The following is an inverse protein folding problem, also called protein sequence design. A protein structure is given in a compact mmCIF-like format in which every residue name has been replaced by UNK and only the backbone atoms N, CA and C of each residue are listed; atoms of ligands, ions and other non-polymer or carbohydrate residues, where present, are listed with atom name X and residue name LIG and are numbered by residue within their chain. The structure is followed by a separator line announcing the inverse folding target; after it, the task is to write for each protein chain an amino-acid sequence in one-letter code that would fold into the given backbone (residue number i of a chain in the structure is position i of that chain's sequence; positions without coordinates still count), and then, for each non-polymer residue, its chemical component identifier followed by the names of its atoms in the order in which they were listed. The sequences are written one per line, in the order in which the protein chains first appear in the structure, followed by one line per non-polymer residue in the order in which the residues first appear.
data_IF_177402348343
#
_entry.id   IF_177402348343
#
_cell.length_a   1.000
_cell.length_b   1.000
_cell.length_c   1.000
_cell.angle_alpha   90.00
_cell.angle_beta   90.00
_cell.angle_gamma   90.00
#
_symmetry.space_group_name_H-M   'P 1'
#
loop_
_entity.id
_entity.type
_entity.pdbx_description
1 polymer ?
#
# COMPACT_ATOMS: atom_id res chain seq x y z
N UNK A 1 5.23 23.77 -12.00
CA UNK A 1 6.68 22.90 -12.50
C UNK A 1 6.30 21.30 -13.02
N UNK A 2 6.33 20.79 -11.60
CA UNK A 2 5.85 19.19 -11.77
C UNK A 2 5.03 18.52 -13.14
N UNK A 3 3.24 19.39 -12.51
CA UNK A 3 2.27 19.12 -13.66
C UNK A 3 2.83 19.49 -14.81
N UNK A 4 2.91 20.72 -15.32
CA UNK A 4 3.92 21.33 -16.56
C UNK A 4 5.10 20.01 -17.21
N UNK A 5 5.62 19.98 -16.57
CA UNK A 5 6.97 18.52 -17.02
C UNK A 5 6.62 17.62 -17.25
N UNK A 6 5.68 17.14 -16.31
CA UNK A 6 4.52 15.64 -16.47
C UNK A 6 3.65 15.79 -18.02
N UNK A 7 2.78 17.13 -18.09
CA UNK A 7 2.25 16.79 -19.40
C UNK A 7 2.47 17.35 -20.24
N UNK A 8 3.87 17.99 -20.57
CA UNK A 8 4.85 18.32 -21.79
C UNK A 8 5.41 16.87 -22.14
N UNK A 9 6.31 16.07 -21.23
CA UNK A 9 6.24 14.49 -21.63
C UNK A 9 6.01 13.30 -22.08
N UNK A 10 3.95 13.83 -21.72
CA UNK A 10 3.13 12.96 -21.75
C UNK A 10 2.68 13.35 -23.34
N UNK A 11 2.75 14.60 -23.59
CA UNK A 11 2.47 15.17 -24.74
C UNK A 11 3.25 14.68 -25.66
N UNK A 12 4.75 14.45 -26.06
CA UNK A 12 5.89 14.43 -27.09
C UNK A 12 6.35 12.87 -26.96
N UNK A 13 6.11 11.89 -25.51
CA UNK A 13 6.68 10.66 -25.62
C UNK A 13 5.53 10.03 -25.11
N UNK A 14 6.15 8.70 -26.05
CA UNK A 14 4.78 7.01 -25.29
C UNK A 14 4.96 6.85 -23.59
N UNK A 15 3.78 6.45 -23.76
CA UNK A 15 3.65 6.35 -22.43
C UNK A 15 4.59 5.43 -22.16
N UNK A 16 5.06 3.87 -22.68
CA UNK A 16 5.71 2.84 -22.29
C UNK A 16 7.48 2.71 -22.04
N UNK A 17 7.34 4.18 -23.08
CA UNK A 17 8.92 4.70 -22.81
C UNK A 17 8.96 5.75 -21.50
N UNK A 18 8.01 6.77 -21.27
CA UNK A 18 8.12 7.10 -20.08
C UNK A 18 8.27 6.41 -19.19
N UNK A 19 7.59 5.21 -18.72
CA UNK A 19 7.40 4.34 -17.76
C UNK A 19 8.43 3.32 -17.52
N UNK A 20 9.73 3.20 -18.68
CA UNK A 20 10.62 2.36 -18.84
C UNK A 20 11.76 3.57 -18.04
N UNK A 21 11.68 4.84 -18.33
CA UNK A 21 12.73 5.64 -18.20
C UNK A 21 12.13 6.63 -16.80
N UNK A 22 10.83 6.33 -16.18
CA UNK A 22 10.56 6.99 -15.05
C UNK A 22 11.83 7.83 -14.06
N UNK A 23 12.51 6.50 -13.61
CA UNK A 23 13.39 6.80 -12.71
C UNK A 23 15.08 7.93 -13.19
N UNK A 24 15.15 8.10 -14.35
CA UNK A 24 15.84 9.31 -14.96
C UNK A 24 15.46 10.57 -15.57
N UNK A 25 13.83 10.64 -15.28
CA UNK A 25 13.30 11.65 -15.39
C UNK A 25 12.97 12.37 -14.20
N UNK A 26 12.95 11.34 -13.03
CA UNK A 26 12.80 11.43 -11.25
C UNK A 26 14.03 12.04 -10.92
N UNK A 27 15.17 11.77 -11.45
CA UNK A 27 16.48 11.89 -10.92
C UNK A 27 17.04 12.86 -11.52
N UNK A 28 16.49 13.76 -12.55
CA UNK A 28 16.81 14.77 -13.36
C UNK A 28 15.38 15.98 -12.68
N UNK A 29 14.29 15.72 -11.82
CA UNK A 29 13.32 16.63 -11.77
C UNK A 29 13.40 16.83 -10.39
N UNK A 30 14.35 15.83 -9.62
CA UNK A 30 14.76 15.80 -7.83
C UNK A 30 16.11 16.97 -7.86
N UNK A 31 16.78 17.50 -8.89
CA UNK A 31 17.55 18.02 -8.48
C UNK A 31 17.13 19.62 -8.52
N UNK A 32 15.53 19.94 -8.57
CA UNK A 32 14.38 20.78 -8.42
C UNK A 32 14.38 21.11 -6.90
N UNK A 33 14.62 19.45 -6.20
CA UNK A 33 13.40 19.76 -5.16
C UNK A 33 14.69 19.40 -3.69
N UNK A 34 15.92 18.88 -4.00
CA UNK A 34 17.38 18.75 -3.30
C UNK A 34 17.38 19.85 -1.88
N UNK A 35 17.26 19.51 -1.02
CA UNK A 35 17.02 20.24 0.40
C UNK A 35 17.44 19.33 1.50
N UNK A 36 17.26 19.84 3.12
CA UNK A 36 17.38 19.12 4.20
C UNK A 36 16.10 19.01 5.03
N UNK A 37 15.25 20.05 4.13
CA UNK A 37 14.28 20.20 5.38
C UNK A 37 13.01 18.55 5.14
N UNK A 38 13.08 17.85 4.47
CA UNK A 38 12.53 16.27 4.55
C UNK A 38 13.15 15.08 4.44
N UNK A 39 12.94 14.19 4.25
CA UNK A 39 13.11 13.04 4.01
C UNK A 39 12.26 11.96 3.57
N UNK A 40 12.30 10.91 2.38
CA UNK A 40 11.93 10.10 2.18
C UNK A 40 11.96 8.32 2.82
N UNK A 41 11.38 8.24 3.25
CA UNK A 41 11.48 6.87 4.00
C UNK A 41 11.89 5.64 2.82
N UNK A 42 11.28 5.85 1.75
CA UNK A 42 11.12 4.82 1.06
C UNK A 42 12.96 5.00 0.06
N UNK A 43 13.42 6.00 -0.41
CA UNK A 43 14.27 6.15 -1.15
C UNK A 43 15.87 7.03 -0.61
N UNK A 44 15.20 7.64 0.70
CA UNK A 44 16.30 8.07 1.36
C UNK A 44 16.70 9.35 1.70
N UNK A 45 16.23 9.87 0.47
CA UNK A 45 16.66 11.59 -0.44
C UNK A 45 16.59 12.32 0.61
N UNK A 46 17.11 13.39 0.97
CA UNK A 46 16.59 14.64 1.79
C UNK A 46 16.11 15.32 0.73
N UNK A 47 14.99 16.10 0.91
CA UNK A 47 14.15 16.94 -0.29
C UNK A 47 14.25 18.46 0.45
N UNK A 48 14.11 19.48 0.14
CA UNK A 48 13.28 20.73 0.36
C UNK A 48 11.76 20.77 0.27
N UNK A 49 11.22 20.28 -0.54
CA UNK A 49 9.68 20.06 -0.05
C UNK A 49 9.52 18.47 -1.00
N UNK A 50 7.97 17.79 -0.15
CA UNK A 50 7.50 16.76 -1.29
C UNK A 50 6.32 17.56 -2.32
N UNK A 51 6.08 17.16 -3.44
CA UNK A 51 5.15 17.69 -4.59
C UNK A 51 3.45 17.42 -4.02
N UNK A 52 2.90 18.46 -3.99
CA UNK A 52 1.38 18.71 -3.62
C UNK A 52 0.50 18.05 -4.94
N UNK A 53 -0.41 17.48 -4.51
CA UNK A 53 -1.17 16.66 -5.51
C UNK A 53 -2.43 17.34 -5.69
N UNK A 54 -3.29 17.06 -6.80
CA UNK A 54 -4.59 17.64 -6.69
C UNK A 54 -5.54 16.89 -6.12
N UNK A 55 -4.93 15.48 -5.27
CA UNK A 55 -5.55 14.87 -4.09
C UNK A 55 -5.74 15.07 -3.06
N UNK A 56 -4.62 15.88 -3.05
CA UNK A 56 -4.09 16.63 -1.65
C UNK A 56 -2.52 15.48 -0.66
N UNK A 57 -2.69 14.80 -2.26
CA UNK A 57 -1.47 14.00 -1.11
C UNK A 57 0.06 15.15 -1.43
N UNK A 58 1.10 14.50 -1.06
CA UNK A 58 2.19 14.64 -1.10
C UNK A 58 2.90 13.61 -1.97
N UNK A 59 3.74 14.05 -2.53
CA UNK A 59 4.34 12.48 -3.97
C UNK A 59 5.80 13.05 -3.78
N UNK A 60 7.10 12.08 -3.91
CA UNK A 60 8.29 11.82 -3.42
C UNK A 60 8.39 12.59 -4.82
N UNK A 61 9.46 13.54 -5.01
CA UNK A 61 10.06 13.95 -6.55
C UNK A 61 10.54 12.63 -7.05
N UNK A 62 11.99 12.03 -5.89
CA UNK A 62 12.84 11.05 -6.41
C UNK A 62 12.43 9.78 -6.92
N UNK A 63 11.56 9.08 -6.25
CA UNK A 63 11.01 7.92 -6.29
C UNK A 63 9.23 7.91 -6.16
N UNK A 64 9.01 8.66 -6.50
CA UNK A 64 7.15 8.83 -6.36
C UNK A 64 6.14 8.25 -5.32
N UNK A 65 6.43 7.99 -4.08
CA UNK A 65 5.94 7.60 -3.22
C UNK A 65 5.26 8.09 -2.49
N UNK A 66 4.04 7.87 -1.80
CA UNK A 66 2.94 8.60 -1.58
C UNK A 66 3.08 8.75 -0.24
N UNK A 67 2.71 9.16 0.86
CA UNK A 67 2.55 9.04 2.21
C UNK A 67 2.45 8.15 3.12
N UNK A 68 1.27 7.47 3.00
CA UNK A 68 0.91 5.93 3.22
C UNK A 68 2.03 4.91 2.63
N UNK A 69 2.35 4.84 1.50
CA UNK A 69 3.83 4.10 0.99
C UNK A 69 4.80 4.27 2.08
N UNK A 70 5.11 5.45 1.98
CA UNK A 70 6.28 5.98 3.48
C UNK A 70 5.78 5.45 4.86
N UNK A 71 4.80 5.45 5.11
CA UNK A 71 4.34 5.14 6.37
C UNK A 71 4.72 3.68 6.59
N UNK A 72 3.81 2.63 5.56
CA UNK A 72 4.15 1.35 5.63
C UNK A 72 5.82 1.21 5.66
N UNK A 73 6.48 1.52 4.47
CA UNK A 73 8.34 1.20 4.33
C UNK A 73 8.58 1.62 5.60
N UNK A 74 8.09 2.78 6.39
CA UNK A 74 8.97 3.25 7.88
C UNK A 74 8.68 2.13 8.90
N UNK A 75 7.50 1.11 9.08
CA UNK A 75 7.11 0.26 9.76
C UNK A 75 7.67 -0.91 9.54
N UNK A 76 7.23 -1.22 8.31
CA UNK A 76 7.84 -2.65 7.96
C UNK A 76 9.18 -2.94 8.66
N UNK A 77 10.21 -1.82 7.79
CA UNK A 77 11.81 -1.87 8.11
C UNK A 77 12.16 -1.41 9.37
N UNK A 78 11.51 -1.06 10.10
CA UNK A 78 11.59 -0.89 12.02
C UNK A 78 10.76 -2.15 12.62
N UNK A 79 10.21 -2.62 12.67
CA UNK A 79 9.47 -3.84 13.40
C UNK A 79 9.69 -5.43 12.55
N UNK A 80 9.44 -5.33 11.20
CA UNK A 80 9.04 -6.46 10.83
C UNK A 80 10.40 -7.08 9.38
N UNK A 81 10.90 -6.09 9.06
CA UNK A 81 11.53 -6.60 8.07
C UNK A 81 13.12 -7.51 8.36
N UNK A 82 13.75 -8.52 8.46
CA UNK A 82 15.15 -9.01 8.74
C UNK A 82 15.42 -10.00 8.26
N UNK A 83 16.25 -10.45 7.86
CA UNK A 83 17.43 -11.30 7.06
C UNK A 83 16.16 -12.69 7.29
N UNK A 84 16.40 -13.28 6.11
CA UNK A 84 15.58 -14.42 5.59
C UNK A 84 14.24 -14.63 5.51
N UNK A 85 13.20 -13.20 6.02
CA UNK A 85 11.99 -13.23 5.74
C UNK A 85 11.56 -13.47 5.01
N UNK A 86 9.88 -14.38 4.76
CA UNK A 86 9.25 -14.66 3.62
C UNK A 86 8.22 -12.93 3.73
N UNK A 87 8.41 -13.14 2.76
CA UNK A 87 7.55 -11.63 2.93
C UNK A 87 6.42 -11.74 1.05
N UNK A 88 4.98 -11.46 1.61
CA UNK A 88 4.42 -11.60 0.83
C UNK A 88 3.51 -10.06 0.47
N UNK A 89 3.75 -9.34 -0.67
CA UNK A 89 2.87 -8.18 -0.77
C UNK A 89 1.90 -8.15 -1.76
N UNK A 90 0.90 -7.79 -1.70
CA UNK A 90 -0.34 -7.31 -2.65
C UNK A 90 0.09 -5.94 -3.10
N UNK A 91 -0.39 -5.95 -4.33
CA UNK A 91 -0.35 -4.68 -5.37
C UNK A 91 0.22 -3.74 -4.41
N UNK A 92 1.63 -3.87 -4.37
CA UNK A 92 2.70 -3.11 -3.77
C UNK A 92 2.64 -2.00 -4.93
N UNK A 93 2.72 -0.65 -4.50
CA UNK A 93 3.00 0.51 -4.97
C UNK A 93 4.52 0.22 -5.81
N UNK A 94 4.79 1.17 -7.01
CA UNK A 94 6.01 0.96 -7.42
C UNK A 94 7.15 0.75 -7.59
N UNK A 95 7.31 1.71 -6.12
CA UNK A 95 8.39 2.36 -5.63
C UNK A 95 8.81 1.35 -4.48
N UNK A 96 7.85 0.95 -4.09
CA UNK A 96 7.97 -0.58 -2.34
C UNK A 96 8.76 -1.33 -3.22
N UNK A 97 7.62 -1.88 -4.54
CA UNK A 97 8.46 -3.57 -5.30
C UNK A 97 9.76 -3.27 -5.09
N UNK A 98 10.37 -1.99 -6.36
CA UNK A 98 11.68 -1.92 -6.26
C UNK A 98 12.50 -1.99 -4.84
N UNK A 99 12.11 -1.01 -3.75
CA UNK A 99 13.10 -1.13 -2.82
C UNK A 99 13.21 -2.97 -2.79
N UNK A 100 12.10 -3.25 -1.75
CA UNK A 100 11.88 -4.78 -1.52
C UNK A 100 12.67 -5.91 -2.21
N UNK A 101 12.50 -5.88 -3.85
CA UNK A 101 13.09 -6.39 -5.00
C UNK A 101 14.44 -6.37 -5.20
N UNK A 102 14.82 -5.27 -4.87
CA UNK A 102 16.47 -5.36 -4.72
C UNK A 102 16.94 -5.66 -3.20
N UNK A 103 16.47 -5.78 -2.67
CA UNK A 103 16.91 -6.30 -1.60
C UNK A 103 17.22 -7.97 -0.88
N UNK A 104 17.99 -8.15 -1.01
CA UNK A 104 18.82 -9.63 -1.52
C UNK A 104 18.66 -10.62 -0.50
N UNK A 105 18.56 -9.53 1.05
CA UNK A 105 18.07 -10.31 2.21
C UNK A 105 17.00 -11.28 2.76
N UNK A 106 16.12 -10.77 1.64
CA UNK A 106 15.04 -11.14 2.20
C UNK A 106 13.93 -11.99 1.01
N UNK A 107 13.16 -12.76 1.59
CA UNK A 107 12.60 -13.58 0.55
C UNK A 107 11.46 -12.99 0.05
N UNK A 108 10.92 -11.81 -0.95
CA UNK A 108 9.94 -11.19 -1.40
C UNK A 108 9.48 -11.43 -2.73
N UNK A 109 8.15 -12.23 -2.30
CA UNK A 109 6.98 -12.29 -3.23
C UNK A 109 6.24 -11.20 -3.34
N UNK A 110 5.23 -10.37 -4.68
CA UNK A 110 4.62 -9.86 -4.90
C UNK A 110 3.81 -10.48 -5.70
N UNK A 111 2.37 -10.00 -5.16
CA UNK A 111 1.03 -10.28 -6.34
C UNK A 111 0.29 -8.80 -6.89
N UNK A 112 -0.37 -9.23 -7.82
CA UNK A 112 -0.81 -8.36 -7.87
C UNK A 112 -2.66 -9.03 -9.21
N UNK A 113 -3.48 -8.95 -9.03
CA UNK A 113 -4.20 -9.79 -9.36
C UNK A 113 -4.86 -9.25 -10.40
N UNK A 114 -4.96 -8.14 -10.85
CA UNK A 114 -5.75 -6.88 -11.76
C UNK A 114 -4.39 -7.02 -13.13
N UNK A 115 -3.07 -7.44 -12.97
CA UNK A 115 -1.83 -6.93 -13.53
C UNK A 115 -1.75 -5.31 -13.65
N UNK A 116 -2.52 -4.67 -13.04
CA UNK A 116 -2.30 -3.17 -12.81
C UNK A 116 -1.10 -2.37 -11.88
N UNK A 117 -0.23 -3.36 -11.30
CA UNK A 117 1.13 -3.03 -10.47
C UNK A 117 1.88 -3.74 -10.97
N UNK A 118 3.45 -3.59 -10.68
CA UNK A 118 4.56 -4.38 -10.97
C UNK A 118 4.49 -5.50 -9.78
N UNK A 119 4.69 -6.82 -10.14
CA UNK A 119 4.46 -8.02 -9.51
C UNK A 119 4.98 -9.05 -10.21
N UNK A 120 5.69 -10.29 -9.64
CA UNK A 120 6.02 -11.72 -9.68
C UNK A 120 4.57 -12.35 -9.90
N UNK A 121 3.63 -12.19 -9.24
CA UNK A 121 2.31 -12.95 -9.38
C UNK A 121 1.51 -12.57 -9.66
N UNK A 122 0.49 -12.97 -9.85
CA UNK A 122 -1.32 -13.17 -10.09
C UNK A 122 -2.54 -13.75 -9.30
N UNK A 123 -2.17 -13.87 -7.96
CA UNK A 123 -2.67 -14.33 -6.98
C UNK A 123 -4.21 -14.02 -6.87
N UNK A 124 -5.45 -15.00 -6.88
CA UNK A 124 -6.26 -14.57 -6.42
C UNK A 124 -6.42 -14.35 -4.65
N UNK A 125 -6.53 -13.62 -4.14
CA UNK A 125 -6.55 -13.35 -2.64
C UNK A 125 -7.39 -14.48 -1.83
N UNK A 126 -8.96 -14.47 -2.59
CA UNK A 126 -9.87 -15.98 -1.84
C UNK A 126 -9.38 -17.08 -2.41
N UNK A 127 -8.27 -17.43 -3.11
CA UNK A 127 -8.08 -18.92 -3.47
C UNK A 127 -6.35 -18.70 -3.78
N UNK A 128 -5.82 -18.89 -2.75
CA UNK A 128 -4.41 -18.72 -2.91
C UNK A 128 -3.81 -19.90 -3.56
N UNK A 129 -3.23 -20.20 -4.31
CA UNK A 129 -2.06 -21.67 -4.31
C UNK A 129 -0.69 -21.43 -3.97
N UNK A 130 -0.91 -21.49 -2.76
CA UNK A 130 0.10 -21.43 -1.62
C UNK A 130 0.15 -22.65 -0.49
N UNK A 131 0.98 -23.05 -0.05
CA UNK A 131 0.71 -23.58 0.82
C UNK A 131 0.60 -23.26 2.22
N UNK A 132 -0.21 -23.75 3.12
CA UNK A 132 -0.51 -22.98 4.52
C UNK A 132 1.37 -22.72 5.02
N UNK A 133 0.94 -21.56 6.46
CA UNK A 133 2.45 -21.14 7.15
C UNK A 133 3.35 -21.08 6.10
N UNK A 134 3.35 -20.45 5.33
CA UNK A 134 4.59 -20.01 4.37
C UNK A 134 5.03 -18.56 4.66
N UNK A 135 4.42 -17.76 4.53
CA UNK A 135 4.51 -16.17 4.92
C UNK A 135 4.89 -15.89 6.55
N UNK A 136 6.02 -14.94 6.91
CA UNK A 136 6.39 -14.50 8.18
C UNK A 136 5.50 -13.44 8.07
N UNK A 137 5.54 -12.87 6.80
CA UNK A 137 4.98 -11.66 6.48
C UNK A 137 3.98 -11.20 5.35
N UNK A 138 2.89 -10.67 5.91
CA UNK A 138 2.14 -10.09 4.52
C UNK A 138 1.78 -8.93 4.95
N UNK A 139 1.19 -7.96 3.64
CA UNK A 139 1.14 -6.72 3.47
C UNK A 139 -0.31 -6.54 2.89
N UNK A 140 -1.32 -6.20 3.07
CA UNK A 140 -2.74 -6.32 2.54
C UNK A 140 -3.36 -4.88 2.45
N UNK A 141 -2.91 -3.69 1.74
CA UNK A 141 -2.87 -2.38 1.47
C UNK A 141 -4.30 -2.31 0.63
N UNK A 142 -5.28 -1.59 0.82
CA UNK A 142 -6.43 -1.19 -0.06
C UNK A 142 -6.85 -2.07 -1.03
N UNK A 143 -7.29 -3.54 -0.42
CA UNK A 143 -7.48 -4.73 -0.78
C UNK A 143 -9.11 -5.36 -0.75
N UNK A 144 -9.17 -5.31 0.97
CA UNK A 144 -10.30 -5.97 1.08
C UNK A 144 -11.43 -5.04 0.93
N UNK A 145 -11.36 -4.02 0.57
CA UNK A 145 -13.00 -3.07 -0.18
C UNK A 145 -13.09 -3.66 -1.16
N UNK A 146 -12.49 -4.18 -2.16
CA UNK A 146 -12.92 -4.62 -3.53
C UNK A 146 -12.82 -5.91 -3.89
N UNK A 147 -12.96 -6.81 -2.21
CA UNK A 147 -13.15 -8.64 -2.18
C UNK A 147 -14.55 -8.81 -1.82
N UNK A 148 -15.42 -9.45 -3.26
CA UNK A 148 -16.91 -9.83 -2.16
C UNK A 148 -16.78 -10.55 -1.51
N UNK A 149 -16.24 -11.48 -1.19
CA UNK A 149 -15.61 -12.53 -0.35
C UNK A 149 -14.44 -11.75 0.61
N UNK A 150 -14.79 -11.37 1.30
CA UNK A 150 -13.85 -10.81 2.25
C UNK A 150 -13.40 -11.74 3.10
N UNK A 151 -14.42 -12.64 3.68
CA UNK A 151 -13.89 -13.61 4.87
C UNK A 151 -13.10 -14.56 4.01
N UNK A 152 -13.60 -15.02 2.87
CA UNK A 152 -12.36 -16.16 2.02
C UNK A 152 -11.21 -15.41 1.95
N UNK A 153 -10.88 -14.06 1.65
CA UNK A 153 -9.54 -13.40 1.23
C UNK A 153 -9.26 -13.59 2.66
N UNK A 154 -9.03 -13.23 3.99
CA UNK A 154 -9.08 -12.89 5.41
C UNK A 154 -8.66 -14.71 5.96
N UNK A 155 -9.46 -15.49 5.86
CA UNK A 155 -9.47 -17.09 5.52
C UNK A 155 -7.43 -17.66 5.34
N UNK A 156 -7.72 -17.21 3.83
CA UNK A 156 -6.36 -17.63 3.17
C UNK A 156 -5.25 -16.82 3.78
N UNK A 157 -5.53 -15.40 3.82
CA UNK A 157 -4.47 -14.65 4.63
C UNK A 157 -4.12 -15.54 6.08
N UNK A 158 -5.01 -15.65 6.72
CA UNK A 158 -4.11 -16.84 8.29
C UNK A 158 -3.82 -17.97 7.67
N UNK A 159 -4.36 -18.74 6.86
CA UNK A 159 -4.13 -20.29 6.34
C UNK A 159 -2.27 -19.94 5.66
N UNK A 160 -2.06 -18.90 4.80
CA UNK A 160 -0.38 -19.01 4.20
C UNK A 160 0.17 -18.30 5.24
N UNK A 161 -0.59 -17.71 6.33
CA UNK A 161 0.55 -17.01 7.31
C UNK A 161 1.05 -17.89 8.04
N UNK A 162 2.59 -17.58 9.17
CA UNK A 162 3.27 -18.79 9.48
C UNK A 162 2.67 -18.48 11.04
N UNK A 163 2.65 -19.17 11.89
CA UNK A 163 2.88 -19.24 13.52
C UNK A 163 3.59 -18.09 13.52
N UNK A 164 2.99 -17.31 14.77
CA UNK A 164 3.59 -15.88 14.99
C UNK A 164 4.13 -14.82 13.58
N UNK A 165 3.35 -15.33 12.82
CA UNK A 165 3.34 -14.43 11.31
C UNK A 165 2.56 -13.01 11.54
N UNK A 166 3.11 -12.19 11.15
CA UNK A 166 2.05 -10.60 10.87
C UNK A 166 1.92 -10.38 9.52
N UNK A 167 0.48 -10.21 9.38
CA UNK A 167 -0.24 -9.09 8.28
C UNK A 167 -0.50 -7.95 8.47
N UNK A 168 0.05 -7.39 7.56
CA UNK A 168 -0.25 -5.77 8.15
C UNK A 168 -1.50 -5.05 7.22
N UNK A 169 -2.56 -4.68 7.72
CA UNK A 169 -4.08 -4.43 6.78
C UNK A 169 -4.51 -3.28 7.35
N UNK A 170 -4.09 -2.19 5.57
CA UNK A 170 -5.12 -1.13 6.03
C UNK A 170 -6.30 -1.22 4.75
N UNK A 171 -7.08 -0.06 4.94
CA UNK A 171 -8.69 0.24 4.22
C UNK A 171 -9.11 1.42 4.14
N UNK A 172 -9.62 2.74 3.30
CA UNK A 172 -10.06 3.67 3.93
C UNK A 172 -10.96 3.46 4.66
N UNK A 173 -10.25 3.70 5.88
CA UNK A 173 -12.08 3.53 7.23
C UNK A 173 -12.76 4.63 7.40
N UNK A 174 -13.99 4.62 7.77
CA UNK A 174 -14.99 5.46 8.08
C UNK A 174 -15.10 5.40 9.10
N UNK A 175 -16.18 6.34 9.93
CA UNK A 175 -16.59 5.85 11.30
C UNK A 175 -17.93 5.37 11.07
N UNK A 176 -18.42 4.56 12.29
CA UNK A 176 -19.43 4.01 12.57
C UNK A 176 -19.28 2.56 12.24
N UNK A 177 -20.24 1.98 11.78
CA UNK A 177 -20.43 0.60 11.17
C UNK A 177 -19.92 0.46 9.83
N UNK A 178 -19.37 -0.76 9.32
CA UNK A 178 -19.41 -1.84 7.97
C UNK A 178 -20.47 -1.07 7.31
N UNK A 179 -20.12 -0.58 5.98
CA UNK A 179 -21.03 -0.30 4.84
C UNK A 179 -20.80 -0.93 3.65
N UNK A 180 -21.40 -1.90 3.51
CA UNK A 180 -21.59 -3.00 1.78
C UNK A 180 -22.53 -3.23 1.62
N UNK A 181 -22.93 -3.56 -0.01
CA UNK A 181 -23.89 -3.92 -0.77
C UNK A 181 -23.40 -4.43 -2.05
N UNK A 182 -23.36 -6.20 -1.89
CA UNK A 182 -23.02 -6.67 -3.31
C UNK A 182 -24.21 -6.35 -4.67
N UNK A 183 -25.53 -5.98 -4.42
CA UNK A 183 -26.15 -5.53 -5.26
C UNK A 183 -25.83 -4.42 -6.00
N UNK A 184 -24.86 -3.80 -5.67
CA UNK A 184 -24.76 -2.27 -6.28
C UNK A 184 -23.54 -2.78 -7.27
N UNK A 185 -24.06 -3.03 -8.31
CA UNK A 185 -22.97 -3.23 -9.69
C UNK A 185 -22.16 -2.08 -10.47
N UNK A 186 -22.94 -1.50 -10.98
CA UNK A 186 -22.87 -0.10 -11.62
C UNK A 186 -21.63 0.45 -10.83
N UNK A 187 -20.42 1.03 -11.98
CA UNK A 187 -19.11 1.58 -11.13
C UNK A 187 -19.98 3.65 -10.61
N UNK A 188 -20.57 3.57 -11.41
CA UNK A 188 -21.38 5.29 -10.90
C UNK A 188 -22.02 4.92 -9.97
N UNK A 189 -22.48 4.56 -9.01
CA UNK A 189 -23.01 3.65 -8.16
C UNK A 189 -22.25 3.19 -6.81
N UNK A 190 -21.24 2.40 -7.39
CA UNK A 190 -20.40 2.10 -6.59
C UNK A 190 -19.33 3.48 -6.15
N UNK A 191 -18.94 4.29 -7.32
CA UNK A 191 -18.35 5.64 -6.72
C UNK A 191 -19.13 6.17 -5.88
N UNK A 192 -20.69 6.65 -5.49
CA UNK A 192 -21.28 7.36 -5.22
C UNK A 192 -21.62 6.54 -3.67
N UNK A 193 -22.04 5.38 -3.43
CA UNK A 193 -21.78 4.43 -2.47
C UNK A 193 -20.48 4.41 -1.15
N UNK A 194 -19.37 4.10 -2.63
CA UNK A 194 -18.62 3.26 -1.63
C UNK A 194 -17.55 4.32 -2.00
N UNK A 195 -17.55 5.23 -2.59
CA UNK A 195 -16.21 6.93 -3.07
C UNK A 195 -14.88 6.07 -3.71
N UNK A 196 -15.44 4.85 -4.06
CA UNK A 196 -14.46 4.14 -5.75
C UNK A 196 -15.42 3.62 -6.76
N UNK A 197 -14.91 3.19 -7.91
CA UNK A 197 -15.74 2.64 -9.00
C UNK A 197 -15.78 1.13 -8.89
N UNK A 198 -14.94 0.66 -7.65
CA UNK A 198 -14.89 -0.83 -8.04
C UNK A 198 -14.57 -1.58 -6.15
N UNK A 199 -14.87 -0.20 -5.83
CA UNK A 199 -14.86 -1.00 -4.38
C UNK A 199 -16.65 -1.34 -4.05
N UNK A 200 -16.53 -2.79 -2.72
CA UNK A 200 -17.88 -3.61 -2.28
C UNK A 200 -18.39 -3.10 -1.46
N UNK A 201 -17.46 -2.22 -0.57
CA UNK A 201 -17.83 -1.90 0.56
C UNK A 201 -16.69 -0.59 1.33
N UNK A 202 -17.21 -0.03 2.55
CA UNK A 202 -16.31 0.73 3.34
C UNK A 202 -16.31 0.31 4.54
N UNK A 203 -14.64 -0.25 4.95
CA UNK A 203 -14.56 -0.56 6.45
C UNK A 203 -14.82 0.66 7.96
N UNK A 204 -15.34 0.11 8.79
CA UNK A 204 -14.98 0.48 10.12
C UNK A 204 -13.54 0.34 10.48
N UNK A 205 -12.83 0.73 11.24
CA UNK A 205 -11.53 0.11 12.27
C UNK A 205 -12.49 -0.90 13.01
N UNK A 206 -13.24 -0.65 13.91
CA UNK A 206 -13.61 -1.88 14.74
C UNK A 206 -14.68 -2.59 14.39
N UNK A 207 -15.16 -2.48 13.36
CA UNK A 207 -16.27 -3.65 12.23
C UNK A 207 -14.62 -4.56 11.45
N UNK A 208 -13.68 -4.06 11.36
CA UNK A 208 -13.00 -4.63 10.19
C UNK A 208 -12.03 -5.63 11.11
N UNK A 209 -11.34 -5.08 12.21
CA UNK A 209 -10.74 -5.80 13.68
C UNK A 209 -11.94 -6.92 13.89
N UNK A 210 -13.27 -6.72 14.30
CA UNK A 210 -13.99 -7.90 14.25
C UNK A 210 -14.09 -8.74 13.15
N UNK A 211 -13.84 -8.41 12.11
CA UNK A 211 -14.25 -10.11 11.01
C UNK A 211 -12.60 -10.58 11.23
N UNK A 212 -11.64 -9.63 11.03
CA UNK A 212 -10.49 -10.76 11.60
C UNK A 212 -9.55 -11.44 12.40
N UNK A 213 -10.63 -11.42 14.25
CA UNK A 213 -10.83 -11.38 14.83
C UNK A 213 -11.25 -12.77 15.04
N UNK A 214 -12.50 -12.70 14.08
CA UNK A 214 -13.41 -13.75 13.98
C UNK A 214 -12.54 -14.80 13.10
N UNK A 215 -12.07 -15.05 12.42
CA UNK A 215 -11.08 -15.40 11.11
C UNK A 215 -9.40 -16.61 12.43
N UNK A 216 -9.37 -15.45 13.22
CA UNK A 216 -8.66 -16.13 14.18
C UNK A 216 -7.15 -15.52 14.39
N UNK A 217 -7.01 -13.97 13.88
CA UNK A 217 -5.92 -13.07 13.99
C UNK A 217 -6.49 -12.26 15.47
N UNK A 218 -5.10 -12.30 15.93
CA UNK A 218 -4.73 -11.10 16.96
C UNK A 218 -4.75 -9.96 16.39
N UNK A 219 -5.28 -9.23 16.67
CA UNK A 219 -5.25 -7.62 15.98
C UNK A 219 -4.81 -6.72 16.94
N UNK A 220 -3.78 -5.66 16.68
CA UNK A 220 -3.76 -4.76 17.39
C UNK A 220 -3.53 -3.54 16.54
N UNK A 221 -4.43 -2.05 16.84
CA UNK A 221 -5.20 -1.32 16.11
C UNK A 221 -4.15 -0.01 16.28
N UNK A 222 -2.71 0.15 15.21
CA UNK A 222 -2.10 1.21 15.55
C UNK A 222 -2.55 2.73 14.83
N UNK A 223 -2.81 3.57 15.72
CA UNK A 223 -3.20 4.89 15.02
C UNK A 223 -2.08 5.34 15.16
N UNK A 224 -1.64 6.41 13.65
CA UNK A 224 -0.39 7.40 13.82
C UNK A 224 -1.21 9.18 13.11
N UNK A 225 -0.84 9.63 14.14
CA UNK A 225 -0.75 11.11 14.50
C UNK A 225 0.45 12.28 13.55
N UNK A 226 0.79 12.97 12.66
CA UNK A 226 1.92 13.54 12.69
C UNK A 226 1.77 15.27 13.12
N UNK A 227 2.72 15.52 13.38
CA UNK A 227 2.62 16.96 13.70
C UNK A 227 3.35 17.63 12.54
N UNK A 228 2.98 18.63 12.94
CA UNK A 228 2.81 19.79 11.28
C UNK A 228 3.96 20.10 10.76
N UNK A 229 5.49 19.80 11.27
CA UNK A 229 6.61 19.56 10.96
C UNK A 229 7.09 18.59 9.61
N UNK A 230 6.06 17.27 10.01
CA UNK A 230 6.09 16.28 9.00
C UNK A 230 7.36 15.84 8.64
N UNK A 231 8.00 15.84 8.62
CA UNK A 231 9.89 15.34 8.26
C UNK A 231 9.68 14.41 7.11
N UNK A 232 8.98 13.26 7.04
CA UNK A 232 8.93 12.24 6.08
C UNK A 232 7.80 12.63 5.36
N UNK A 233 7.19 13.49 5.43
CA UNK A 233 5.62 13.92 4.49
C UNK A 233 4.60 12.59 4.82
N UNK A 234 3.89 11.66 6.19
CA UNK A 234 3.68 10.65 6.10
C UNK A 234 1.74 11.61 6.16
N UNK A 235 0.69 10.58 6.20
CA UNK A 235 -0.46 11.07 6.40
C UNK A 235 -1.02 11.76 7.57
N UNK A 236 -1.29 12.78 8.01
CA UNK A 236 -1.82 13.67 8.87
C UNK A 236 -2.16 12.43 9.99
N UNK A 237 -3.27 11.00 9.77
CA UNK A 237 -4.03 10.90 10.57
C UNK A 237 -3.92 9.23 9.85
N UNK A 238 -3.33 8.18 10.03
CA UNK A 238 -3.35 7.32 9.53
C UNK A 238 -4.06 5.86 10.69
N UNK A 239 -4.84 4.99 10.46
CA UNK A 239 -4.80 3.56 10.73
C UNK A 239 -4.37 2.45 10.15
N UNK A 240 -3.52 1.67 10.89
CA UNK A 240 -3.39 0.29 10.22
C UNK A 240 -3.34 -0.68 11.75
N UNK A 241 -3.79 -1.47 10.85
CA UNK A 241 -4.52 -3.14 11.87
C UNK A 241 -3.19 -3.96 11.36
N UNK A 242 -2.19 -4.21 12.88
CA UNK A 242 -1.59 -5.36 12.62
C UNK A 242 -1.64 -6.48 13.36
N UNK A 243 -1.96 -7.73 12.07
CA UNK A 243 -2.73 -8.73 12.78
C UNK A 243 -1.41 -9.80 12.81
N UNK A 244 -2.27 -10.86 13.80
CA UNK A 244 -0.64 -11.77 14.22
C UNK A 244 -1.40 -13.17 14.14
N UNK A 245 -1.25 -14.42 13.66
CA UNK A 245 -1.27 -15.73 13.64
C UNK A 245 -0.95 -16.71 15.43
N UNK A 246 -1.76 -16.43 15.88
CA UNK A 246 -1.76 -17.56 17.05
C UNK A 246 -1.10 -18.28 17.15
#
# INVERSE_FOLDING_TARGET
MYKSLKTALKTILPRHFLFKNELAFRSVHYLFYKGKKHSCTVCSKSLKSFIRLDSNDTLCPSCGSLPRGRRLHQLLHAEFIKDGIHYLDFSPSRNLYRVFKANTKIHYVSTDYTDAFLADKQYDITNLDIADNTFNLITCYHILEHIEDDKKAMSELYRVLKPNGYCIIQTPFKDGDIYENLSITAEAERLKHFGQEDHVRIYSVAGLQSRLEQTGFKVDVKTYTEQPDNYYGFDEYETILVCTKA
#
